data_IF_594722373396
#
_entry.id   IF_594722373396
#
_cell.length_a   1.000
_cell.length_b   1.000
_cell.length_c   1.000
_cell.angle_alpha   90.00
_cell.angle_beta   90.00
_cell.angle_gamma   90.00
#
_symmetry.space_group_name_H-M   'P 1'
#
loop_
_entity.id
_entity.type
_entity.pdbx_description
1 polymer ?
#
# COMPACT_ATOMS: atom_id res chain seq x y z
N UNK A 1 -11.10 25.62 7.32
CA UNK A 1 -10.12 24.15 8.01
C UNK A 1 -10.89 23.13 8.02
N UNK A 2 -10.49 22.02 7.68
CA UNK A 2 -10.93 20.27 7.57
C UNK A 2 -10.41 20.30 8.91
N UNK A 3 -11.26 19.43 9.22
CA UNK A 3 -11.20 18.66 10.62
C UNK A 3 -11.11 17.01 10.35
N UNK A 4 -11.23 16.35 9.32
CA UNK A 4 -10.92 15.01 9.10
C UNK A 4 -10.29 15.09 7.31
N UNK A 5 -9.64 14.36 7.48
CA UNK A 5 -8.83 13.43 6.16
C UNK A 5 -9.22 12.32 5.87
N UNK A 6 -9.97 11.85 4.55
CA UNK A 6 -10.58 10.76 4.73
C UNK A 6 -9.97 10.26 2.98
N UNK A 7 -9.81 9.26 3.22
CA UNK A 7 -8.44 9.09 1.50
C UNK A 7 -9.48 7.54 1.41
N UNK A 8 -9.77 7.14 -0.04
CA UNK A 8 -10.67 6.41 -0.33
C UNK A 8 -11.75 6.24 0.80
N UNK A 9 -13.06 5.84 0.27
CA UNK A 9 -14.67 5.96 0.42
C UNK A 9 -15.05 5.33 -0.42
N UNK A 10 -15.01 4.00 -0.32
CA UNK A 10 -15.79 2.81 -0.78
C UNK A 10 -17.70 2.71 -0.20
N UNK A 11 -17.87 3.01 1.29
CA UNK A 11 -18.51 2.84 1.46
C UNK A 11 -18.54 3.65 2.88
N UNK A 12 -19.66 4.48 3.26
CA UNK A 12 -19.47 5.28 4.21
C UNK A 12 -20.28 4.56 5.79
N UNK A 13 -21.01 3.58 5.93
CA UNK A 13 -21.48 2.95 6.64
C UNK A 13 -19.98 2.69 7.71
N UNK A 14 -18.98 2.60 7.57
CA UNK A 14 -17.41 2.38 8.44
C UNK A 14 -17.15 3.62 8.69
N UNK A 15 -17.66 5.03 8.39
CA UNK A 15 -17.39 6.32 8.64
C UNK A 15 -17.53 6.74 9.65
N UNK A 16 -19.29 6.40 10.34
CA UNK A 16 -20.00 6.95 10.88
C UNK A 16 -19.86 6.42 12.33
N UNK A 17 -19.14 6.58 12.78
CA UNK A 17 -18.16 6.05 14.04
C UNK A 17 -16.81 7.42 14.35
N UNK A 18 -16.62 8.14 13.51
CA UNK A 18 -15.47 8.63 13.38
C UNK A 18 -15.82 10.11 13.05
N UNK A 19 -16.81 10.07 12.71
CA UNK A 19 -17.30 11.67 12.19
C UNK A 19 -18.32 12.39 12.50
N UNK A 20 -18.19 13.27 13.14
CA UNK A 20 -19.85 14.20 13.62
C UNK A 20 -20.14 15.23 12.62
N UNK A 21 -21.53 15.45 13.14
CA UNK A 21 -22.42 15.57 11.92
C UNK A 21 -22.02 17.31 11.34
N UNK A 22 -21.22 17.67 12.53
CA UNK A 22 -20.74 19.14 11.90
C UNK A 22 -19.18 18.82 11.32
N UNK A 23 -18.58 17.44 10.63
CA UNK A 23 -17.11 17.47 10.39
C UNK A 23 -17.39 18.24 9.29
N UNK A 24 -16.15 18.86 8.55
CA UNK A 24 -15.51 19.19 7.33
C UNK A 24 -14.59 18.26 6.54
N UNK A 25 -14.74 17.32 6.37
CA UNK A 25 -13.95 15.72 5.65
C UNK A 25 -13.39 16.70 4.63
N UNK A 26 -12.44 16.29 4.43
CA UNK A 26 -11.26 16.68 3.18
C UNK A 26 -11.25 14.83 2.60
N UNK A 27 -12.18 14.59 1.34
CA UNK A 27 -11.74 13.10 0.68
C UNK A 27 -10.50 13.57 -0.63
N UNK A 28 -9.62 12.66 -0.17
CA UNK A 28 -8.41 12.03 -1.50
C UNK A 28 -9.48 10.50 -1.85
N UNK A 29 -9.05 10.91 -3.34
CA UNK A 29 -9.24 9.35 -3.79
C UNK A 29 -7.73 9.03 -4.76
N UNK A 30 -7.36 8.11 -3.95
CA UNK A 30 -6.24 7.69 -5.12
C UNK A 30 -6.16 6.85 -6.36
N UNK A 31 -7.63 6.22 -6.81
CA UNK A 31 -7.98 5.81 -8.38
C UNK A 31 -9.43 5.97 -7.95
N UNK A 32 -9.99 5.86 -9.62
CA UNK A 32 -11.50 6.00 -10.39
C UNK A 32 -11.84 4.89 -9.89
N UNK A 33 -11.73 3.23 -9.08
CA UNK A 33 -12.28 2.40 -8.72
C UNK A 33 -13.72 2.21 -8.20
N UNK A 34 -14.30 1.60 -8.59
CA UNK A 34 -15.78 2.22 -7.39
C UNK A 34 -15.52 1.81 -6.00
N UNK A 35 -14.89 0.52 -5.32
CA UNK A 35 -14.65 0.32 -3.90
C UNK A 35 -13.78 1.49 -3.23
N UNK A 36 -13.46 2.22 -3.87
CA UNK A 36 -12.93 3.78 -3.64
C UNK A 36 -13.28 4.16 -3.35
N UNK A 37 -14.55 5.10 -4.38
CA UNK A 37 -15.09 5.76 -4.49
C UNK A 37 -17.02 6.17 -4.27
N UNK A 38 -17.62 4.68 -3.82
CA UNK A 38 -19.18 5.02 -4.48
C UNK A 38 -19.33 5.71 -2.60
N UNK A 39 -18.42 5.74 -2.16
CA UNK A 39 -19.05 6.50 -0.58
C UNK A 39 -19.01 7.81 -0.87
N UNK A 40 -18.71 8.48 -1.79
CA UNK A 40 -18.42 9.96 -1.71
C UNK A 40 -19.47 11.14 -2.06
N UNK A 41 -20.37 10.58 -3.06
CA UNK A 41 -21.90 11.18 -3.21
C UNK A 41 -22.48 10.80 -1.67
N UNK A 42 -22.30 9.97 -1.10
CA UNK A 42 -23.42 9.92 0.51
C UNK A 42 -22.40 10.87 0.97
N UNK A 43 -21.15 10.99 1.28
CA UNK A 43 -20.56 11.96 2.01
C UNK A 43 -20.54 13.73 1.61
N UNK A 44 -20.87 13.92 0.37
CA UNK A 44 -21.26 15.19 -0.22
C UNK A 44 -22.68 15.73 -0.04
N UNK A 45 -23.37 14.81 0.26
CA UNK A 45 -25.27 14.70 0.43
C UNK A 45 -25.00 14.96 2.13
N UNK A 46 -23.98 14.40 2.83
CA UNK A 46 -24.18 14.16 4.28
C UNK A 46 -23.62 15.86 5.14
N UNK A 47 -22.22 15.64 4.55
CA UNK A 47 -21.52 17.20 5.06
C UNK A 47 -21.02 17.71 3.80
N UNK A 48 -22.07 19.35 4.41
CA UNK A 48 -21.76 20.86 3.92
C UNK A 48 -20.93 20.93 3.32
N UNK A 49 -19.50 20.64 3.84
CA UNK A 49 -18.83 21.57 3.85
C UNK A 49 -17.23 20.21 2.94
N UNK A 50 -18.07 19.10 2.84
CA UNK A 50 -16.76 18.06 2.33
C UNK A 50 -16.57 18.13 1.07
N UNK A 51 -15.09 18.33 0.78
CA UNK A 51 -14.11 18.83 -0.09
C UNK A 51 -13.64 17.69 -0.74
N UNK A 52 -13.61 17.11 -2.11
CA UNK A 52 -13.19 16.08 -2.81
C UNK A 52 -12.14 16.31 -3.53
N UNK A 53 -11.16 15.32 -3.67
CA UNK A 53 -9.96 15.35 -4.15
C UNK A 53 -9.33 14.60 -5.18
N UNK A 54 -9.96 14.45 -6.37
CA UNK A 54 -9.42 13.19 -7.46
C UNK A 54 -8.18 13.50 -7.52
N UNK A 55 -7.06 12.07 -8.01
CA UNK A 55 -6.42 12.50 -9.75
C UNK A 55 -6.49 12.94 -10.41
N UNK A 56 -5.78 13.40 -11.23
CA UNK A 56 -5.58 14.08 -12.42
C UNK A 56 -6.33 13.32 -13.51
N UNK A 57 -6.95 13.47 -14.64
CA UNK A 57 -8.00 12.66 -15.54
C UNK A 57 -6.96 11.88 -16.54
N UNK A 58 -5.50 12.56 -16.29
CA UNK A 58 -4.46 11.53 -17.75
C UNK A 58 -3.51 12.57 -16.94
N UNK A 59 -2.14 10.94 -16.64
CA UNK A 59 -0.80 12.14 -16.40
C UNK A 59 -0.28 12.34 -18.15
N UNK A 60 0.24 13.52 -18.45
CA UNK A 60 0.62 14.25 -19.20
C UNK A 60 1.77 13.25 -19.96
N UNK A 61 1.34 12.88 -21.06
CA UNK A 61 2.21 11.88 -21.91
C UNK A 61 3.89 12.01 -22.39
N UNK A 62 4.60 13.00 -21.70
CA UNK A 62 5.90 12.81 -21.96
C UNK A 62 5.93 12.04 -20.67
N UNK A 63 7.26 11.22 -20.99
CA UNK A 63 8.12 10.08 -19.59
C UNK A 63 9.01 11.35 -19.54
N UNK A 64 8.47 12.55 -18.72
CA UNK A 64 9.11 13.54 -18.08
C UNK A 64 9.18 12.75 -16.57
N UNK A 65 10.85 12.02 -16.57
CA UNK A 65 11.13 12.10 -15.37
C UNK A 65 10.47 12.53 -14.34
N UNK A 66 10.48 11.56 -13.69
CA UNK A 66 9.97 11.40 -12.06
C UNK A 66 10.49 11.86 -10.63
N UNK A 67 11.05 13.00 -11.19
CA UNK A 67 12.37 13.61 -10.34
C UNK A 67 11.47 14.02 -8.97
N UNK A 68 11.74 13.06 -8.34
CA UNK A 68 11.89 13.40 -6.22
C UNK A 68 13.45 14.29 -6.30
N UNK A 69 13.62 15.52 -6.51
CA UNK A 69 14.08 16.34 -6.69
C UNK A 69 13.87 17.05 -5.34
N UNK A 70 14.95 16.79 -3.99
CA UNK A 70 14.75 17.65 -2.55
C UNK A 70 14.77 18.67 -2.64
N UNK A 71 14.19 19.70 -3.69
CA UNK A 71 13.51 20.89 -3.87
C UNK A 71 12.79 21.44 -4.64
N UNK A 72 11.76 20.55 -5.46
CA UNK A 72 10.65 20.67 -5.93
C UNK A 72 9.30 20.89 -5.75
N UNK A 73 8.26 21.93 -5.51
CA UNK A 73 7.35 22.08 -5.25
C UNK A 73 6.77 21.51 -6.36
N UNK A 74 6.04 20.29 -6.62
CA UNK A 74 4.77 20.11 -7.47
C UNK A 74 3.94 21.30 -7.58
N UNK A 75 4.03 21.92 -8.38
CA UNK A 75 2.69 22.81 -8.42
C UNK A 75 1.55 21.84 -8.60
N UNK A 76 0.59 22.23 -7.85
CA UNK A 76 -0.53 21.83 -7.67
C UNK A 76 -1.01 20.73 -6.31
N UNK A 77 -1.01 21.11 -5.50
CA UNK A 77 -2.12 20.41 -4.80
C UNK A 77 -1.12 19.86 -2.89
N UNK A 78 0.18 20.49 -2.78
CA UNK A 78 0.69 20.61 -1.77
C UNK A 78 -0.13 21.48 -0.65
N UNK A 79 -0.69 20.80 0.53
CA UNK A 79 -1.52 21.49 1.71
C UNK A 79 -1.18 21.09 2.82
N UNK A 80 -0.46 22.29 3.90
CA UNK A 80 -0.35 22.03 5.20
C UNK A 80 -1.56 22.18 5.76
N UNK A 81 -2.31 21.39 7.12
CA UNK A 81 -2.85 22.04 8.09
C UNK A 81 -1.62 22.27 9.70
N UNK A 82 -1.99 22.90 10.35
CA UNK A 82 -1.41 23.54 11.42
C UNK A 82 -2.68 23.38 12.19
N UNK A 83 -2.26 22.29 13.30
CA UNK A 83 -2.50 22.46 14.55
C UNK A 83 -2.03 23.59 16.16
N UNK A 84 -2.28 23.50 17.24
CA UNK A 84 -1.80 24.28 18.02
C UNK A 84 0.62 24.26 18.12
N UNK A 85 0.36 22.94 17.89
CA UNK A 85 1.87 22.26 18.16
C UNK A 85 2.39 21.62 17.05
N UNK A 86 1.57 20.97 15.91
CA UNK A 86 1.86 20.33 14.67
C UNK A 86 1.72 20.87 13.40
N UNK A 87 1.93 20.62 12.23
CA UNK A 87 2.11 20.60 10.96
C UNK A 87 2.15 19.08 10.33
N UNK A 88 0.61 19.10 9.67
CA UNK A 88 0.52 18.04 8.86
C UNK A 88 0.37 18.51 7.13
N UNK A 89 1.93 17.98 6.18
CA UNK A 89 2.00 18.03 5.41
C UNK A 89 1.13 17.39 4.22
N UNK A 90 0.58 17.11 2.76
CA UNK A 90 -0.38 16.51 2.19
C UNK A 90 0.64 16.12 0.92
N UNK A 91 1.15 15.42 0.37
CA UNK A 91 1.79 15.01 -1.02
C UNK A 91 0.79 14.29 -1.86
N UNK A 92 0.67 14.52 -2.99
CA UNK A 92 -0.12 13.64 -3.98
C UNK A 92 1.55 13.49 -5.19
N UNK A 93 1.35 11.96 -5.43
CA UNK A 93 2.26 12.12 -6.41
C UNK A 93 2.06 11.12 -7.09
N UNK A 94 1.75 11.29 -8.89
CA UNK A 94 1.46 10.35 -9.67
C UNK A 94 2.09 9.07 -9.65
N UNK A 95 1.30 7.90 -9.86
CA UNK A 95 2.16 6.73 -9.93
C UNK A 95 1.18 5.38 -10.80
N UNK A 96 1.09 6.06 -12.01
CA UNK A 96 0.58 5.31 -13.05
C UNK A 96 0.76 4.00 -13.31
N UNK A 97 0.44 2.89 -12.01
CA UNK A 97 1.24 1.66 -11.88
C UNK A 97 0.04 0.75 -12.06
N UNK A 98 -1.41 0.66 -10.90
CA UNK A 98 -2.21 0.33 -10.71
C UNK A 98 -3.42 0.53 -12.14
N UNK A 99 -3.68 1.91 -12.08
CA UNK A 99 -4.66 2.45 -12.85
C UNK A 99 -3.83 3.77 -13.94
N UNK A 100 -3.98 3.83 -14.53
CA UNK A 100 -3.69 5.49 -15.41
C UNK A 100 -3.49 6.36 -14.44
N UNK A 101 -4.91 6.53 -14.13
CA UNK A 101 -5.00 7.88 -13.06
C UNK A 101 -4.20 7.46 -11.66
N UNK A 102 -3.64 6.42 -11.12
CA UNK A 102 -3.28 6.10 -9.60
C UNK A 102 -2.60 7.36 -9.40
N UNK A 103 -2.80 7.38 -7.79
CA UNK A 103 -1.88 8.45 -7.16
C UNK A 103 -1.46 7.62 -5.73
N UNK A 104 -0.22 8.11 -5.55
CA UNK A 104 -0.37 8.01 -3.70
C UNK A 104 -0.37 8.78 -3.44
N UNK A 105 -0.56 9.19 -1.47
CA UNK A 105 -1.13 10.49 -0.93
C UNK A 105 0.21 10.13 -0.29
N UNK A 106 0.96 10.88 0.08
CA UNK A 106 2.27 11.15 1.53
C UNK A 106 1.80 12.25 2.46
N UNK A 107 1.19 11.62 3.83
CA UNK A 107 1.11 12.16 4.48
C UNK A 107 2.33 12.58 5.61
N UNK A 108 2.89 13.93 5.92
CA UNK A 108 4.17 13.87 7.43
C UNK A 108 3.72 14.67 7.97
N UNK A 109 3.66 14.71 9.60
CA UNK A 109 4.06 15.27 10.17
C UNK A 109 4.75 15.91 11.24
N UNK A 110 4.53 16.69 11.33
CA UNK A 110 5.94 17.65 12.07
C UNK A 110 5.39 18.49 12.98
N UNK A 111 6.57 18.66 14.27
CA UNK A 111 5.86 19.67 15.01
C UNK A 111 6.06 21.15 14.41
N UNK A 112 5.41 22.61 14.65
CA UNK A 112 5.47 23.72 14.48
C UNK A 112 6.56 24.23 14.79
N UNK A 113 7.44 23.67 15.55
CA UNK A 113 9.21 24.15 16.46
C UNK A 113 9.94 23.07 15.85
N UNK A 114 10.43 23.00 14.75
CA UNK A 114 11.19 21.82 14.49
C UNK A 114 12.16 21.60 15.27
N UNK A 115 12.30 22.22 16.51
CA UNK A 115 13.76 21.96 17.49
C UNK A 115 12.96 20.54 18.54
N UNK A 116 11.50 20.40 18.35
CA UNK A 116 10.95 19.62 19.16
C UNK A 116 10.97 18.02 18.23
N UNK A 117 10.50 18.01 16.81
CA UNK A 117 10.64 16.60 16.24
C UNK A 117 11.24 15.41 16.80
N UNK A 118 12.21 15.52 17.84
CA UNK A 118 12.40 14.55 18.72
C UNK A 118 11.79 14.18 19.85
N UNK A 119 10.90 14.93 20.37
CA UNK A 119 10.71 15.14 21.95
C UNK A 119 9.41 14.06 21.80
N UNK A 120 9.16 13.02 22.84
CA UNK A 120 7.71 12.22 22.64
C UNK A 120 6.83 13.47 23.40
N UNK A 121 6.14 13.83 22.53
CA UNK A 121 5.15 14.63 23.40
C UNK A 121 3.52 13.14 23.43
N UNK A 122 3.20 13.33 24.45
CA UNK A 122 1.71 12.78 24.29
C UNK A 122 0.48 13.51 23.49
N UNK A 123 0.43 12.88 22.60
CA UNK A 123 -0.80 13.60 21.64
C UNK A 123 -1.50 12.50 21.31
N UNK A 124 -2.61 12.84 20.47
CA UNK A 124 -4.13 12.80 20.26
C UNK A 124 -3.88 12.34 18.77
N UNK A 125 -4.65 10.98 18.06
CA UNK A 125 -4.55 11.01 17.11
C UNK A 125 -4.75 11.75 15.88
N UNK A 126 -4.31 11.97 14.69
CA UNK A 126 -4.21 13.35 14.02
C UNK A 126 -4.78 12.58 12.59
N UNK A 127 -5.56 11.27 12.57
CA UNK A 127 -6.00 10.63 11.35
C UNK A 127 -7.31 9.20 11.56
N UNK A 128 -7.69 9.46 10.36
CA UNK A 128 -8.78 8.07 10.64
C UNK A 128 -8.25 7.58 8.62
N UNK A 129 -7.85 5.96 9.00
CA UNK A 129 -7.59 5.22 7.33
C UNK A 129 -9.08 4.67 7.49
N UNK A 130 -9.55 4.64 6.44
CA UNK A 130 -11.00 3.54 5.86
C UNK A 130 -10.21 2.20 4.91
N UNK A 131 -10.48 1.63 5.10
CA UNK A 131 -10.04 0.53 3.89
C UNK A 131 -11.36 -0.74 3.74
N UNK A 132 -11.60 -0.43 2.38
CA UNK A 132 -12.57 -1.60 2.09
C UNK A 132 -11.76 -3.16 1.94
N UNK A 133 -12.30 -4.43 2.75
CA UNK A 133 -11.79 -5.60 2.26
C UNK A 133 -12.68 -5.83 1.35
N UNK A 134 -12.59 -6.91 0.22
CA UNK A 134 -13.36 -7.09 -0.92
C UNK A 134 -14.04 -8.33 -0.27
N UNK A 135 -13.13 -9.25 0.74
CA UNK A 135 -14.15 -10.37 0.92
C UNK A 135 -14.96 -10.05 2.58
N UNK A 136 -15.62 -9.10 3.07
CA UNK A 136 -15.67 -8.57 4.37
C UNK A 136 -16.35 -7.43 4.48
N UNK A 137 -17.00 -7.04 5.48
CA UNK A 137 -17.97 -5.42 5.84
C UNK A 137 -16.88 -4.68 5.80
N UNK A 138 -17.06 -3.19 4.96
CA UNK A 138 -16.00 -2.13 4.94
C UNK A 138 -15.80 -1.99 6.18
N UNK A 139 -13.71 -1.61 6.19
CA UNK A 139 -13.25 -1.74 8.08
C UNK A 139 -12.71 -0.21 7.80
N UNK A 140 -13.07 0.60 9.13
CA UNK A 140 -12.88 2.34 8.95
C UNK A 140 -11.41 2.02 10.27
N UNK A 141 -10.39 2.20 10.04
CA UNK A 141 -9.29 1.93 11.13
C UNK A 141 -8.95 3.46 11.60
N UNK A 142 -9.34 3.83 12.88
CA UNK A 142 -8.15 4.92 13.20
C UNK A 142 -6.87 4.44 13.27
N UNK A 143 -5.99 5.54 12.92
CA UNK A 143 -4.64 5.39 12.97
C UNK A 143 -4.19 7.18 13.27
N UNK A 144 -3.81 6.92 14.24
CA UNK A 144 -2.22 7.78 15.02
C UNK A 144 -1.97 7.77 14.75
N UNK A 145 -0.93 9.10 14.05
CA UNK A 145 0.36 9.48 13.66
C UNK A 145 1.33 10.55 14.79
N UNK A 146 2.60 10.23 15.07
CA UNK A 146 3.08 11.16 15.92
C UNK A 146 4.30 12.26 14.64
N UNK A 147 4.60 13.12 15.55
CA UNK A 147 5.29 13.72 14.63
C UNK A 147 6.90 13.40 14.67
N UNK A 148 7.13 13.91 13.23
CA UNK A 148 8.26 12.73 12.41
C UNK A 148 8.32 11.75 11.83
N UNK A 149 6.89 11.37 11.82
CA UNK A 149 6.23 10.21 11.53
C UNK A 149 5.80 10.41 9.81
N UNK A 150 5.68 9.77 9.26
CA UNK A 150 4.73 9.81 8.10
C UNK A 150 4.00 8.82 7.11
N UNK A 151 2.47 8.81 6.61
CA UNK A 151 1.73 7.53 6.08
C UNK A 151 1.92 7.82 4.80
N UNK A 152 2.23 6.73 3.95
CA UNK A 152 1.71 6.50 2.51
C UNK A 152 0.28 5.74 2.39
N UNK A 153 -0.52 6.56 2.11
CA UNK A 153 -1.85 5.92 1.23
C UNK A 153 -1.41 5.57 0.21
N UNK A 154 -1.36 4.16 -0.41
CA UNK A 154 -1.07 3.95 -1.61
C UNK A 154 -2.00 3.30 -2.58
N UNK A 155 -3.35 3.30 -2.10
CA UNK A 155 -4.37 2.59 -2.80
C UNK A 155 -3.95 0.86 -2.98
N UNK A 156 -4.22 1.34 -4.42
CA UNK A 156 -4.38 -0.58 -4.99
C UNK A 156 -2.98 -0.16 -5.75
N UNK A 157 -1.88 0.78 -5.75
CA UNK A 157 -0.49 0.44 -5.84
C UNK A 157 0.39 -0.22 -5.32
N UNK A 158 0.48 -0.15 -3.93
CA UNK A 158 0.98 -0.86 -2.96
C UNK A 158 0.14 -1.19 -1.72
N UNK A 159 0.54 -2.73 -1.53
CA UNK A 159 -0.11 -2.95 -0.36
C UNK A 159 1.20 -3.95 0.71
N UNK A 160 0.86 -4.17 1.69
CA UNK A 160 1.51 -5.26 3.01
C UNK A 160 2.16 -6.55 2.01
N UNK A 161 3.63 -6.50 2.16
CA UNK A 161 3.90 -7.62 1.38
C UNK A 161 3.37 -7.85 -0.70
N UNK A 162 2.86 -7.17 -0.69
CA UNK A 162 2.92 -7.13 -2.11
C UNK A 162 2.30 -5.49 -3.14
N UNK A 163 2.04 -5.87 -3.99
CA UNK A 163 1.76 -4.44 -4.99
C UNK A 163 0.52 -4.89 -6.00
N UNK A 164 -0.28 -3.97 -6.27
CA UNK A 164 -1.41 -3.38 -7.40
C UNK A 164 -0.85 -4.46 -8.82
N UNK A 165 -1.98 -5.36 -9.39
CA UNK A 165 -2.06 -5.45 -10.64
C UNK A 165 -1.77 -4.30 -11.56
N UNK A 166 -1.27 -4.56 -12.57
CA UNK A 166 -1.30 -3.52 -14.12
C UNK A 166 -2.39 -3.78 -14.79
N UNK A 167 -3.35 -2.78 -14.11
CA UNK A 167 -4.36 -2.81 -15.41
C UNK A 167 -3.91 -1.60 -16.65
N UNK A 168 -3.07 -0.88 -16.87
CA UNK A 168 -2.79 -0.17 -17.72
C UNK A 168 -2.53 -1.01 -19.54
N UNK A 169 -2.93 -0.57 -20.24
CA UNK A 169 -2.66 -1.26 -21.25
C UNK A 169 -1.71 -0.60 -22.36
N UNK A 170 -0.76 0.73 -21.52
CA UNK A 170 0.36 1.22 -21.80
C UNK A 170 1.66 0.30 -22.15
N UNK A 171 2.49 0.04 -23.17
CA UNK A 171 3.43 -0.29 -23.54
C UNK A 171 5.03 0.99 -23.21
N UNK A 172 5.74 0.75 -22.79
CA UNK A 172 7.25 1.17 -22.59
C UNK A 172 7.41 1.19 -23.80
N UNK A 173 7.71 1.75 -24.70
CA UNK A 173 8.46 2.61 -25.66
C UNK A 173 9.50 2.07 -26.21
N UNK A 174 10.67 1.85 -25.27
CA UNK A 174 12.03 1.58 -25.20
C UNK A 174 12.54 -0.03 -24.28
N UNK A 175 11.20 -0.37 -23.69
CA UNK A 175 11.63 -1.72 -23.09
C UNK A 175 10.24 -3.01 -23.69
N UNK A 176 9.14 -2.77 -24.15
CA UNK A 176 8.33 -3.26 -24.72
C UNK A 176 7.59 -4.07 -23.12
N UNK A 177 7.72 -3.38 -22.19
CA UNK A 177 6.94 -3.84 -21.17
C UNK A 177 6.29 -2.73 -20.90
N UNK A 178 4.94 -3.28 -19.63
CA UNK A 178 3.94 -2.68 -19.24
C UNK A 178 4.56 -1.32 -18.26
N UNK A 179 4.09 0.04 -19.12
CA UNK A 179 4.77 1.21 -18.57
C UNK A 179 4.24 1.27 -17.03
N UNK A 180 3.59 0.70 -16.36
CA UNK A 180 3.33 0.83 -14.83
C UNK A 180 4.62 0.04 -14.05
N UNK A 181 5.48 -0.76 -14.99
CA UNK A 181 6.65 -1.12 -14.43
C UNK A 181 7.71 -0.36 -14.20
N UNK A 182 7.69 0.84 -15.29
CA UNK A 182 8.85 1.97 -14.85
C UNK A 182 8.14 2.69 -14.01
N UNK A 183 6.86 3.01 -13.89
CA UNK A 183 6.48 3.62 -13.12
C UNK A 183 6.55 3.13 -11.06
N UNK A 184 6.11 1.99 -11.40
CA UNK A 184 6.97 1.13 -9.72
C UNK A 184 8.36 1.38 -9.51
N UNK A 185 8.91 0.73 -10.76
CA UNK A 185 10.76 1.14 -10.68
C UNK A 185 10.84 2.45 -9.38
N UNK A 186 10.16 3.74 -10.12
CA UNK A 186 10.61 4.92 -9.80
C UNK A 186 10.31 5.05 -8.59
N UNK A 187 8.79 4.59 -7.99
CA UNK A 187 8.55 4.57 -6.79
C UNK A 187 8.92 3.39 -5.86
N UNK A 188 9.48 2.65 -6.47
CA UNK A 188 10.70 1.44 -5.26
C UNK A 188 11.69 2.60 -5.02
N UNK A 189 12.68 3.03 -5.92
CA UNK A 189 13.69 3.75 -5.66
C UNK A 189 13.33 5.19 -5.32
N UNK A 190 12.40 5.49 -5.09
CA UNK A 190 12.33 7.23 -4.36
C UNK A 190 12.23 6.18 -2.60
N UNK A 191 11.38 5.00 -2.72
CA UNK A 191 11.01 4.71 -1.24
C UNK A 191 12.04 3.86 -0.63
N UNK A 192 13.15 3.80 -1.19
CA UNK A 192 14.46 2.74 -0.80
C UNK A 192 15.33 4.10 -0.29
N UNK A 193 15.11 5.10 -1.16
CA UNK A 193 16.17 5.64 -1.06
C UNK A 193 16.93 6.29 0.54
N UNK A 194 17.87 6.31 0.68
CA UNK A 194 18.73 6.52 2.13
C UNK A 194 18.75 8.27 2.56
N UNK A 195 18.35 9.01 1.57
CA UNK A 195 17.50 10.08 2.03
C UNK A 195 15.95 10.57 2.46
N UNK A 196 15.26 9.61 2.54
CA UNK A 196 13.71 9.85 2.87
C UNK A 196 13.64 10.03 3.65
N UNK A 197 12.85 11.38 4.16
CA UNK A 197 12.50 12.14 5.43
C UNK A 197 11.11 12.53 5.89
N UNK A 198 10.51 11.43 6.33
CA UNK A 198 10.62 10.78 7.61
C UNK A 198 11.42 9.42 7.29
N UNK A 199 12.37 8.67 8.25
CA UNK A 199 12.98 7.16 7.35
C UNK A 199 11.75 6.54 7.31
N UNK A 200 12.09 4.98 6.57
CA UNK A 200 11.45 4.27 6.56
C UNK A 200 11.01 3.30 7.95
N UNK A 201 11.54 3.71 9.17
CA UNK A 201 11.48 3.25 10.22
C UNK A 201 9.96 3.94 10.63
N UNK A 202 9.91 5.06 10.51
CA UNK A 202 8.56 6.41 10.84
C UNK A 202 7.87 6.01 9.45
N UNK A 203 7.79 5.90 8.43
CA UNK A 203 7.23 5.86 7.49
C UNK A 203 6.02 4.35 7.79
N UNK A 204 4.58 4.51 7.94
CA UNK A 204 3.51 3.90 7.71
C UNK A 204 2.90 3.94 5.89
N UNK A 205 2.88 2.29 5.84
CA UNK A 205 2.50 1.88 4.44
C UNK A 205 0.81 1.29 4.58
N UNK A 206 0.08 1.88 3.71
CA UNK A 206 -1.15 1.75 3.74
C UNK A 206 -1.98 1.98 2.95
N UNK A 207 -2.06 0.65 2.36
CA UNK A 207 -3.05 0.26 0.98
C UNK A 207 -4.41 0.24 1.33
N UNK A 208 -5.07 0.13 -0.12
CA UNK A 208 -6.47 -0.01 -0.08
C UNK A 208 -7.33 -1.45 0.50
N UNK A 209 -6.42 -2.11 0.80
CA UNK A 209 -6.70 -3.57 0.83
C UNK A 209 -6.13 -4.83 1.48
N UNK A 210 -7.25 -5.70 2.16
CA UNK A 210 -6.63 -6.51 3.17
C UNK A 210 -6.09 -7.69 2.41
N UNK A 211 -4.84 -7.93 1.28
CA UNK A 211 -3.87 -8.74 1.03
C UNK A 211 -3.26 -9.08 1.19
N UNK A 212 -2.45 -9.03 2.66
CA UNK A 212 -1.05 -9.23 3.28
C UNK A 212 -1.32 -11.21 3.85
N UNK A 213 -2.22 -11.02 4.07
CA UNK A 213 -1.53 -12.74 4.06
C UNK A 213 -1.53 -13.65 2.92
N UNK A 214 -2.26 -13.68 1.56
CA UNK A 214 -2.32 -13.85 0.63
C UNK A 214 -1.15 -13.15 -0.55
N UNK A 215 -0.26 -12.35 0.09
CA UNK A 215 0.59 -11.73 -0.47
C UNK A 215 1.98 -11.98 -0.05
N UNK A 216 1.77 -12.19 1.39
CA UNK A 216 3.05 -12.93 2.34
C UNK A 216 2.97 -14.37 1.72
N UNK A 217 2.27 -15.22 1.85
CA UNK A 217 2.23 -16.76 0.92
C UNK A 217 2.70 -16.84 -0.26
N UNK A 218 2.83 -15.85 -1.12
CA UNK A 218 3.38 -16.05 -2.52
C UNK A 218 4.44 -15.34 -2.31
N UNK A 219 4.83 -14.36 -1.35
CA UNK A 219 6.51 -13.93 -1.04
C UNK A 219 7.14 -15.17 -0.32
N UNK A 220 6.90 -16.25 0.38
CA UNK A 220 7.52 -17.08 0.88
C UNK A 220 7.80 -18.10 -0.13
N UNK A 221 7.28 -17.94 -0.90
CA UNK A 221 7.43 -18.73 -2.18
C UNK A 221 8.53 -19.08 -3.42
N UNK A 222 8.94 -17.66 -3.07
CA UNK A 222 10.20 -16.83 -3.96
C UNK A 222 11.46 -16.76 -2.25
N UNK A 223 11.12 -16.39 -1.33
CA UNK A 223 12.09 -16.27 -0.40
C UNK A 223 12.52 -17.34 0.76
N UNK A 224 12.03 -18.46 0.61
CA UNK A 224 11.86 -19.08 1.52
C UNK A 224 12.47 -19.58 2.89
N UNK A 225 13.73 -18.38 2.56
CA UNK A 225 15.14 -19.07 3.54
C UNK A 225 14.62 -17.27 4.28
N UNK A 226 13.79 -16.37 3.93
CA UNK A 226 13.72 -14.66 4.89
C UNK A 226 13.08 -15.26 5.44
N UNK A 227 13.53 -15.38 7.29
CA UNK A 227 12.95 -15.52 8.37
C UNK A 227 11.91 -14.18 8.44
N UNK A 228 12.48 -13.07 7.93
CA UNK A 228 11.01 -11.84 8.12
C UNK A 228 9.88 -12.21 7.65
N UNK A 229 9.85 -12.83 6.79
CA UNK A 229 8.41 -13.89 6.34
C UNK A 229 7.66 -15.12 6.97
N UNK A 230 8.75 -14.98 8.19
CA UNK A 230 8.13 -16.11 9.03
C UNK A 230 6.82 -15.82 9.56
N UNK A 231 5.82 -16.78 9.95
CA UNK A 231 4.90 -16.23 11.14
C UNK A 231 5.04 -16.08 12.22
N UNK A 232 4.83 -14.88 13.42
CA UNK A 232 4.97 -14.34 14.35
C UNK A 232 3.86 -14.44 15.47
N UNK A 233 3.20 -15.74 15.33
CA UNK A 233 1.98 -15.98 16.45
C UNK A 233 1.84 -14.61 17.38
N UNK A 234 3.43 -14.62 18.21
CA UNK A 234 3.14 -12.82 19.33
C UNK A 234 2.95 -11.49 18.77
N UNK A 235 2.98 -11.24 17.61
CA UNK A 235 2.77 -9.90 17.73
C UNK A 235 1.57 -9.70 16.57
N UNK A 236 0.74 -10.70 16.51
CA UNK A 236 -0.77 -10.50 16.35
C UNK A 236 -1.07 -9.56 17.73
N UNK A 237 -0.95 -9.77 18.84
CA UNK A 237 -1.47 -9.40 19.83
C UNK A 237 -0.66 -8.69 21.03
N UNK A 238 0.06 -7.64 20.50
CA UNK A 238 0.76 -6.31 21.44
C UNK A 238 0.96 -4.80 21.17
N UNK A 239 0.22 -4.87 19.93
CA UNK A 239 0.29 -3.24 19.21
C UNK A 239 -0.37 -3.17 17.98
N UNK A 240 -0.80 -4.40 16.89
CA UNK A 240 -1.36 -4.30 15.87
C UNK A 240 -1.72 -4.81 15.77
N UNK A 241 -3.30 -5.45 16.02
CA UNK A 241 -4.60 -6.69 15.66
C UNK A 241 -3.90 -7.50 14.36
N UNK A 242 -3.21 -8.72 14.09
CA UNK A 242 -2.99 -8.82 12.87
C UNK A 242 -1.47 -7.96 11.87
N UNK A 243 -0.23 -8.89 11.44
CA UNK A 243 -0.13 -8.45 10.83
C UNK A 243 0.00 -7.64 9.08
N UNK A 244 -1.06 -8.03 8.71
CA UNK A 244 -1.60 -7.93 7.77
C UNK A 244 -2.62 -6.46 7.69
N UNK A 245 -2.82 -6.58 8.76
CA UNK A 245 -4.16 -5.47 9.37
C UNK A 245 -4.29 -4.75 8.07
N UNK A 246 -5.91 -3.63 8.16
CA UNK A 246 -6.03 -2.41 7.37
C UNK A 246 -5.06 -1.23 8.26
N UNK A 247 -4.20 -1.37 9.79
CA UNK A 247 -3.70 -0.38 9.94
C UNK A 247 -2.17 -0.41 9.24
N UNK A 248 -1.57 -1.33 8.43
CA UNK A 248 -0.68 -0.63 8.05
C UNK A 248 0.73 -1.48 8.62
N UNK A 249 2.06 -1.47 8.01
CA UNK A 249 2.78 -1.68 8.59
C UNK A 249 4.20 -0.84 8.20
N UNK A 250 5.31 -0.54 8.97
CA UNK A 250 6.65 0.35 8.82
C UNK A 250 6.63 0.03 7.45
N UNK A 251 7.12 1.28 6.44
CA UNK A 251 8.33 0.92 5.23
C UNK A 251 9.24 0.20 5.40
N UNK A 252 9.87 0.60 6.62
CA UNK A 252 11.52 -0.49 7.04
C UNK A 252 11.13 -1.85 7.31
N UNK A 253 9.78 -2.44 7.43
CA UNK A 253 8.90 -3.75 7.66
C UNK A 253 9.03 -4.11 6.02
N UNK A 254 8.09 -3.30 5.37
CA UNK A 254 7.94 -3.80 3.55
C UNK A 254 9.34 -3.89 2.88
N UNK A 255 10.67 -3.03 3.44
CA UNK A 255 11.63 -3.37 2.74
C UNK A 255 12.14 -4.55 3.00
N UNK A 256 12.01 -5.30 4.62
CA UNK A 256 12.26 -6.61 4.86
C UNK A 256 11.40 -7.65 4.21
N UNK A 257 10.32 -7.52 3.94
CA UNK A 257 9.11 -8.54 3.43
C UNK A 257 8.60 -8.40 2.20
N UNK A 258 8.36 -6.92 1.91
CA UNK A 258 7.74 -6.95 0.47
C UNK A 258 8.72 -7.05 -1.17
N UNK A 259 8.21 -8.32 -1.70
CA UNK A 259 9.50 -8.68 -2.78
C UNK A 259 9.48 -7.82 -3.84
N UNK A 260 8.09 -6.92 -4.16
CA UNK A 260 8.43 -5.62 -5.14
C UNK A 260 8.74 -4.70 -3.93
N UNK A 261 9.67 -4.51 -3.36
CA UNK A 261 10.20 -3.52 -2.70
C UNK A 261 12.10 -4.02 -2.63
N UNK A 262 12.03 -5.01 -2.43
CA UNK A 262 13.38 -5.87 -2.21
C UNK A 262 13.81 -5.99 -3.66
N UNK A 263 13.44 -6.18 -4.87
CA UNK A 263 13.75 -6.91 -5.79
C UNK A 263 14.83 -5.69 -6.62
N UNK A 264 15.32 -4.94 -5.64
CA UNK A 264 16.46 -3.61 -6.36
C UNK A 264 17.25 -4.55 -5.62
N UNK A 265 17.89 -5.02 -4.52
CA UNK A 265 18.23 -5.36 -3.62
C UNK A 265 18.73 -7.10 -3.47
N UNK A 266 17.85 -7.23 -3.91
CA UNK A 266 18.06 -8.73 -3.36
C UNK A 266 18.27 -9.76 -4.80
N UNK A 267 19.99 -10.30 -5.06
CA UNK A 267 19.82 -11.19 -5.92
C UNK A 267 19.39 -12.64 -5.39
N UNK A 268 18.98 -13.10 -4.55
CA UNK A 268 18.33 -14.06 -4.19
C UNK A 268 17.07 -14.40 -4.89
N UNK A 269 16.05 -12.76 -4.54
CA UNK A 269 14.66 -12.72 -5.18
C UNK A 269 14.85 -13.30 -6.65
N UNK A 270 15.86 -12.09 -7.39
CA UNK A 270 16.03 -12.02 -8.73
C UNK A 270 16.24 -13.67 -9.51
N UNK A 271 17.20 -14.07 -9.06
CA UNK A 271 16.96 -15.43 -9.27
C UNK A 271 16.08 -16.56 -9.07
N UNK A 272 15.62 -16.90 -8.07
CA UNK A 272 14.08 -17.28 -7.79
C UNK A 272 12.62 -16.59 -9.22
N UNK A 273 13.05 -15.76 -9.76
CA UNK A 273 11.97 -15.29 -10.71
C UNK A 273 12.96 -15.50 -12.47
N UNK A 274 14.15 -16.16 -12.35
CA UNK A 274 14.95 -16.50 -13.41
C UNK A 274 15.18 -14.94 -14.43
N UNK A 275 15.29 -14.05 -13.28
CA UNK A 275 15.80 -12.76 -13.66
C UNK A 275 17.08 -12.57 -13.70
N UNK A 276 17.56 -12.14 -14.92
CA UNK A 276 19.16 -11.92 -14.84
C UNK A 276 19.39 -10.99 -14.17
N UNK A 277 20.79 -11.29 -13.74
CA UNK A 277 21.39 -10.24 -12.49
C UNK A 277 21.61 -8.58 -13.24
N UNK A 278 21.70 -8.40 -14.52
CA UNK A 278 21.62 -7.07 -15.44
C UNK A 278 20.88 -6.57 -15.36
N UNK A 279 19.45 -7.28 -15.61
CA UNK A 279 18.06 -7.01 -15.70
C UNK A 279 17.92 -5.45 -14.77
N UNK A 280 16.97 -4.52 -15.91
CA UNK A 280 16.98 -3.42 -14.92
C UNK A 280 15.67 -3.29 -14.23
N UNK A 281 15.81 -2.93 -13.12
CA UNK A 281 14.30 -2.76 -12.13
C UNK A 281 12.97 -2.90 -12.90
N UNK A 282 12.30 -2.40 -13.88
CA UNK A 282 11.38 -2.33 -14.55
C UNK A 282 10.76 -3.50 -15.19
N UNK A 283 12.05 -4.48 -15.91
CA UNK A 283 12.15 -5.82 -16.44
C UNK A 283 11.49 -6.59 -15.09
N UNK A 284 12.42 -6.44 -13.94
CA UNK A 284 12.24 -7.53 -12.54
C UNK A 284 11.00 -7.86 -12.49
N UNK A 285 10.71 -6.30 -12.11
CA UNK A 285 9.21 -6.13 -11.50
C UNK A 285 8.01 -6.41 -12.55
N UNK A 286 8.01 -6.55 -13.49
CA UNK A 286 7.50 -6.91 -14.53
C UNK A 286 7.17 -8.46 -14.53
N UNK A 287 8.21 -9.01 -14.89
CA UNK A 287 8.40 -10.87 -14.04
C UNK A 287 7.74 -11.00 -12.78
N UNK A 288 8.49 -10.19 -11.74
CA UNK A 288 7.71 -10.52 -10.37
C UNK A 288 5.77 -10.35 -10.44
N UNK A 289 5.58 -9.48 -10.63
CA UNK A 289 4.23 -8.96 -11.38
C UNK A 289 3.59 -10.18 -12.17
N UNK A 290 4.03 -10.88 -13.29
CA UNK A 290 3.24 -11.62 -13.95
C UNK A 290 3.90 -13.25 -12.85
N UNK A 291 4.65 -13.21 -12.40
CA UNK A 291 4.75 -14.86 -11.56
C UNK A 291 3.30 -14.58 -10.21
N UNK A 292 3.24 -13.27 -10.24
CA UNK A 292 2.16 -13.46 -8.96
C UNK A 292 1.06 -13.40 -9.31
N UNK A 293 0.69 -12.71 -10.32
CA UNK A 293 -0.96 -12.89 -10.97
C UNK A 293 -0.85 -14.54 -11.49
N UNK A 294 0.04 -15.12 -12.00
CA UNK A 294 -0.12 -16.79 -11.81
C UNK A 294 0.45 -17.96 -10.74
N UNK A 295 -0.20 -16.76 -9.79
CA UNK A 295 0.11 -17.41 -8.74
C UNK A 295 -1.36 -17.70 -8.18
N UNK A 296 -1.97 -19.45 -8.13
CA UNK A 296 -2.99 -19.73 -7.14
C UNK A 296 -2.57 -20.32 -6.27
N UNK A 297 -3.19 -20.01 -4.92
CA UNK A 297 -2.63 -20.38 -3.83
C UNK A 297 -3.52 -22.05 -3.58
N UNK A 298 -3.89 -22.22 -4.69
CA UNK A 298 -4.74 -23.43 -4.46
C UNK A 298 -3.37 -24.81 -5.08
N UNK A 299 -2.39 -24.20 -5.58
CA UNK A 299 -1.95 -25.73 -6.02
C UNK A 299 -0.98 -26.62 -5.43
N UNK A 300 -0.85 -26.21 -3.94
CA UNK A 300 -0.26 -27.05 -3.02
C UNK A 300 -1.00 -28.04 -2.01
N UNK A 301 -1.15 -27.24 -1.22
CA UNK A 301 -2.35 -27.73 -0.41
C UNK A 301 -3.12 -28.61 -0.57
N UNK A 302 -4.15 -28.39 -1.73
CA UNK A 302 -5.10 -29.12 -2.21
C UNK A 302 -5.18 -30.65 -2.97
N UNK A 303 -3.86 -30.72 -3.65
CA UNK A 303 -3.29 -31.29 -4.44
C UNK A 303 -2.28 -32.85 -3.31
N UNK A 304 -1.88 -32.08 -2.27
CA UNK A 304 -1.67 -32.93 -1.18
C UNK A 304 -2.60 -33.39 -0.31
N UNK A 305 -3.64 -32.57 -0.08
CA UNK A 305 -5.34 -33.40 0.82
C UNK A 305 -5.67 -34.45 -0.14
N UNK A 306 -5.32 -34.16 -1.41
CA UNK A 306 -6.19 -35.14 -1.91
C UNK A 306 -5.46 -36.79 -2.35
N UNK A 307 -4.04 -36.15 -2.47
CA UNK A 307 -3.29 -37.57 -2.69
C UNK A 307 -3.39 -38.50 -0.58
N UNK A 308 -3.04 -37.37 -0.45
CA UNK A 308 -3.85 -38.10 1.69
C UNK A 308 -4.73 -38.76 1.71
N UNK A 309 -6.30 -38.25 1.40
CA UNK A 309 -7.48 -38.83 1.10
C UNK A 309 -7.23 -40.27 0.49
N UNK A 310 -6.62 -39.77 -1.28
CA UNK A 310 -6.53 -41.48 -1.97
C UNK A 310 -5.64 -42.15 -1.25
N UNK A 311 -4.80 -41.48 -0.69
CA UNK A 311 -3.68 -43.18 0.08
C UNK A 311 -4.44 -43.82 1.33
N UNK A 312 -5.67 -43.20 2.08
CA UNK A 312 -6.19 -43.22 3.01
C UNK A 312 -7.49 -43.86 2.27
N UNK A 313 -7.88 -44.34 1.48
CA UNK A 313 -9.57 -44.78 1.12
C UNK A 313 -8.45 -45.94 0.01
N UNK A 314 -7.33 -46.15 -0.22
CA UNK A 314 -6.36 -47.51 -0.98
C UNK A 314 -6.38 -47.97 0.30
N UNK A 315 -6.46 -48.05 1.83
CA UNK A 315 -5.59 -48.84 2.83
C UNK A 315 -6.93 -49.18 3.70
N UNK A 316 -8.32 -48.65 3.26
CA UNK A 316 -9.36 -49.05 3.87
C UNK A 316 -9.89 -50.50 2.98
N UNK A 317 -9.51 -50.21 1.68
CA UNK A 317 -10.49 -51.74 0.85
C UNK A 317 -9.03 -53.01 0.85
N UNK A 318 -8.26 -52.91 1.42
CA UNK A 318 -7.15 -54.10 1.46
C UNK A 318 -7.61 -54.86 3.08
N UNK A 319 -7.78 -54.31 3.88
CA UNK A 319 -8.32 -54.85 5.21
C UNK A 319 -9.45 -56.00 5.32
N UNK A 320 -10.70 -56.00 4.53
CA UNK A 320 -11.20 -57.16 4.42
C UNK A 320 -11.39 -58.09 3.28
N UNK A 321 -10.39 -59.23 2.89
CA UNK A 321 -10.75 -60.28 2.34
C UNK A 321 -9.59 -61.24 2.31
#
# INVERSE_FOLDING_TARGET
MYDSVIVDCGDTAALSPFLDAECKPLVFLTHGHLDHMSGVPTLQRTYKHCTVRTPPQQPSTTAAQLRWTSSQTLAEASRSLSCACMTVSLTAAAVPAHTSDSVILRMVVRHTDARQDNLKVEEEPLGCLVSSSPDGPPAAVSQSLHAGCAALFTGDTLFACGAGRFFTSTVDSETGLPAAATHLACLVSHLTSPSLDPPPARTLVLGGHEYGAANRAFARTLEPTNEQLRDNPDAVDRDVGSWYSVRGATLARELDTNPFLRLAASPSLRASLNVHADATLPVALAALRTAKDSHSPLTLSFVLSYLWLGLKMKAISWGFL
#
